data_IF_259105021245
#
_entry.id   IF_259105021245
#
_cell.length_a   1.000
_cell.length_b   1.000
_cell.length_c   1.000
_cell.angle_alpha   90.00
_cell.angle_beta   90.00
_cell.angle_gamma   90.00
#
_symmetry.space_group_name_H-M   'P 1'
#
loop_
_entity.id
_entity.type
_entity.pdbx_description
1 polymer ?
#
# COMPACT_ATOMS: atom_id res chain seq x y z
N UNK A 1 4.06 -22.14 -6.87
CA UNK A 1 2.66 -21.49 -7.38
C UNK A 1 2.13 -22.61 -7.91
N UNK A 2 2.60 -23.46 -8.37
CA UNK A 2 1.77 -24.43 -9.39
C UNK A 2 1.12 -25.66 -8.18
N UNK A 3 2.28 -25.71 -7.28
CA UNK A 3 2.12 -26.89 -6.29
C UNK A 3 0.92 -26.32 -5.65
N UNK A 4 0.72 -25.17 -5.25
CA UNK A 4 0.27 -24.49 -4.31
C UNK A 4 -1.73 -24.25 -4.86
N UNK A 5 -1.54 -24.09 -6.19
CA UNK A 5 -2.89 -23.84 -6.77
C UNK A 5 -3.11 -25.62 -7.18
N UNK A 6 -2.62 -26.42 -7.31
CA UNK A 6 -3.17 -27.79 -7.58
C UNK A 6 -3.74 -28.47 -6.14
N UNK A 7 -3.24 -28.28 -4.84
CA UNK A 7 -3.39 -28.31 -3.91
C UNK A 7 -5.21 -27.53 -3.23
N UNK A 8 -4.86 -26.68 -3.54
CA UNK A 8 -5.91 -25.34 -3.49
C UNK A 8 -7.39 -26.24 -4.20
N UNK A 9 -6.91 -26.40 -5.09
CA UNK A 9 -8.12 -27.23 -6.22
C UNK A 9 -8.71 -28.69 -5.24
N UNK A 10 -7.96 -29.11 -4.72
CA UNK A 10 -8.33 -30.03 -3.44
C UNK A 10 -8.47 -29.95 -2.46
N UNK A 11 -8.26 -28.69 -2.10
CA UNK A 11 -8.68 -28.56 -0.43
C UNK A 11 -9.98 -27.54 -0.33
N UNK A 12 -9.78 -26.44 -1.74
CA UNK A 12 -10.72 -25.63 -1.20
C UNK A 12 -12.10 -26.24 -1.70
N UNK A 13 -13.03 -25.99 -0.78
CA UNK A 13 -14.63 -26.43 -0.79
C UNK A 13 -15.21 -25.20 -1.04
N UNK A 14 -15.92 -25.22 -2.41
CA UNK A 14 -16.53 -23.82 -2.36
C UNK A 14 -17.85 -23.88 -1.35
N UNK A 15 -17.85 -22.75 -0.91
CA UNK A 15 -18.70 -22.36 -0.07
C UNK A 15 -20.18 -21.71 -0.78
N UNK A 16 -20.67 -22.83 -1.45
CA UNK A 16 -22.47 -22.23 -1.94
C UNK A 16 -23.25 -22.05 -1.02
N UNK A 17 -22.32 -20.63 -0.32
CA UNK A 17 -23.81 -19.92 0.74
C UNK A 17 -23.98 -18.10 -0.02
N UNK A 18 -24.62 -18.36 -1.31
CA UNK A 18 -25.01 -16.95 -1.92
C UNK A 18 -25.62 -17.68 -3.21
N UNK A 19 -27.17 -17.31 -2.97
CA UNK A 19 -28.09 -17.28 -4.30
C UNK A 19 -27.03 -16.45 -5.32
N UNK A 20 -26.85 -16.83 -5.95
CA UNK A 20 -26.08 -15.70 -7.28
C UNK A 20 -27.41 -15.79 -7.95
N UNK A 21 -28.14 -14.82 -8.04
CA UNK A 21 -29.22 -14.55 -8.94
C UNK A 21 -28.02 -14.35 -10.35
N UNK A 22 -28.77 -15.62 -11.00
CA UNK A 22 -28.15 -15.70 -12.26
C UNK A 22 -28.19 -14.70 -13.69
N UNK A 23 -28.74 -13.63 -13.41
CA UNK A 23 -28.83 -12.85 -14.47
C UNK A 23 -28.73 -10.83 -14.23
N UNK A 24 -27.39 -10.67 -13.14
CA UNK A 24 -26.60 -9.59 -13.19
C UNK A 24 -25.94 -9.33 -14.16
N UNK A 25 -26.18 -8.30 -14.67
CA UNK A 25 -25.23 -7.89 -16.15
C UNK A 25 -24.02 -7.41 -15.31
N UNK A 26 -22.66 -7.99 -15.50
CA UNK A 26 -21.77 -7.67 -14.38
C UNK A 26 -21.12 -6.45 -14.71
N UNK A 27 -21.25 -5.38 -15.66
CA UNK A 27 -20.98 -3.85 -15.80
C UNK A 27 -21.92 -2.81 -15.19
N UNK A 28 -23.31 -3.38 -14.91
CA UNK A 28 -24.70 -3.03 -14.47
C UNK A 28 -24.17 -2.79 -13.07
N UNK A 29 -23.74 -4.03 -12.50
CA UNK A 29 -23.23 -4.27 -11.05
C UNK A 29 -22.05 -3.57 -10.69
N UNK A 30 -21.19 -3.24 -11.00
CA UNK A 30 -19.71 -2.45 -11.34
C UNK A 30 -19.95 -1.01 -10.83
N UNK A 31 -21.21 -0.70 -12.01
CA UNK A 31 -21.71 0.54 -12.38
C UNK A 31 -22.32 1.20 -10.84
N UNK A 32 -23.46 0.04 -10.11
CA UNK A 32 -24.25 -0.08 -8.94
C UNK A 32 -23.59 0.34 -8.06
N UNK A 33 -22.53 -0.11 -7.81
CA UNK A 33 -21.20 0.64 -6.76
C UNK A 33 -21.01 2.07 -6.53
N UNK A 34 -20.74 2.84 -7.83
CA UNK A 34 -20.67 3.95 -8.59
C UNK A 34 -21.78 5.08 -7.80
N UNK A 35 -23.05 4.54 -7.76
CA UNK A 35 -24.26 5.33 -7.76
C UNK A 35 -24.20 6.24 -6.63
N UNK A 36 -24.33 7.53 -6.53
CA UNK A 36 -24.78 8.23 -5.23
C UNK A 36 -25.13 7.68 -4.35
N UNK A 37 -26.18 7.46 -3.90
CA UNK A 37 -26.99 6.69 -3.28
C UNK A 37 -26.21 5.33 -2.73
N UNK A 38 -25.66 4.54 -2.70
CA UNK A 38 -24.92 3.58 -2.78
C UNK A 38 -23.24 4.14 -2.00
N UNK A 39 -23.03 5.23 -2.65
CA UNK A 39 -21.61 5.66 -2.19
C UNK A 39 -22.12 6.28 -0.57
N UNK A 40 -23.05 7.02 -0.68
CA UNK A 40 -23.77 7.83 0.49
C UNK A 40 -24.06 6.99 1.66
N UNK A 41 -24.76 5.56 1.71
CA UNK A 41 -25.38 4.77 2.40
C UNK A 41 -23.49 3.85 2.90
N UNK A 42 -22.83 4.03 2.37
CA UNK A 42 -21.62 2.88 2.24
C UNK A 42 -20.40 3.88 2.70
N UNK A 43 -20.62 5.16 3.21
CA UNK A 43 -19.51 6.30 3.15
C UNK A 43 -18.51 6.36 4.02
N UNK A 44 -18.47 5.33 4.96
CA UNK A 44 -17.19 4.59 6.06
C UNK A 44 -16.47 3.79 5.30
N UNK A 45 -16.61 2.61 4.12
CA UNK A 45 -16.23 2.32 3.17
C UNK A 45 -15.32 2.97 2.06
N UNK A 46 -16.01 3.73 1.21
CA UNK A 46 -15.51 5.00 0.18
C UNK A 46 -14.48 5.76 0.93
N UNK A 47 -14.66 6.34 1.77
CA UNK A 47 -13.68 6.77 2.90
C UNK A 47 -12.52 5.97 2.98
N UNK A 48 -12.49 4.58 3.56
CA UNK A 48 -11.78 4.21 3.85
C UNK A 48 -10.91 3.56 2.12
N UNK A 49 -11.55 3.59 0.74
CA UNK A 49 -10.60 3.21 -0.30
C UNK A 49 -10.44 4.50 -0.66
N UNK A 50 -10.63 5.99 -0.19
CA UNK A 50 -9.61 7.07 -0.86
C UNK A 50 -9.01 6.64 0.05
N UNK A 51 -8.64 6.44 1.57
CA UNK A 51 -7.26 6.49 2.02
C UNK A 51 -6.70 5.34 1.55
N UNK A 52 -6.81 4.56 1.24
CA UNK A 52 -6.04 3.39 0.35
C UNK A 52 -5.57 3.58 -0.87
N UNK A 53 -6.40 4.08 -1.43
CA UNK A 53 -6.25 4.78 -2.82
C UNK A 53 -4.86 5.69 -2.48
N UNK A 54 -4.76 6.64 -1.92
CA UNK A 54 -4.34 7.90 -1.32
C UNK A 54 -2.65 7.09 -1.22
N UNK A 55 -2.29 6.17 -0.02
CA UNK A 55 -1.28 6.05 0.28
C UNK A 55 -1.15 4.61 -1.06
N UNK A 56 -1.57 3.91 -1.63
CA UNK A 56 -0.85 3.23 -2.03
C UNK A 56 -0.62 3.91 -4.11
N UNK A 57 -1.21 5.38 -4.25
CA UNK A 57 -0.59 6.09 -4.89
C UNK A 57 1.00 6.85 -4.43
N UNK A 58 1.02 7.19 -3.37
CA UNK A 58 2.29 7.74 -2.46
C UNK A 58 3.18 6.88 -2.83
N UNK A 59 2.83 4.84 -2.87
CA UNK A 59 3.79 4.14 -2.60
C UNK A 59 4.27 4.09 -4.23
N UNK A 60 3.57 4.16 -5.12
CA UNK A 60 3.35 4.08 -6.61
C UNK A 60 4.19 4.84 -7.36
N UNK A 61 4.27 5.94 -6.39
CA UNK A 61 5.38 7.39 -7.14
C UNK A 61 6.52 6.89 -7.14
N UNK A 62 7.39 6.33 -6.05
CA UNK A 62 9.02 6.15 -5.99
C UNK A 62 8.95 4.48 -6.08
N UNK A 63 7.62 3.83 -6.02
CA UNK A 63 8.44 1.99 -6.22
C UNK A 63 8.97 1.51 -7.28
N UNK A 64 8.36 1.78 -8.10
CA UNK A 64 8.55 1.92 -9.77
C UNK A 64 10.22 2.41 -9.93
N UNK A 65 10.74 3.20 -9.36
CA UNK A 65 11.92 3.99 -9.92
C UNK A 65 12.48 3.73 -8.64
N UNK A 66 12.42 2.94 -7.51
CA UNK A 66 13.22 2.61 -6.44
C UNK A 66 14.75 1.81 -6.92
N UNK A 67 14.78 0.64 -7.49
CA UNK A 67 15.45 0.34 -7.89
C UNK A 67 16.38 0.78 -9.06
N UNK A 68 16.15 1.31 -9.64
CA UNK A 68 17.16 2.73 -10.84
C UNK A 68 17.71 3.49 -9.83
N UNK A 69 16.87 4.27 -8.79
CA UNK A 69 17.49 5.17 -7.98
C UNK A 69 18.31 4.64 -7.28
N UNK A 70 18.55 3.23 -6.58
CA UNK A 70 19.41 2.76 -5.98
C UNK A 70 20.89 2.60 -6.45
N UNK A 71 20.43 2.08 -7.60
CA UNK A 71 21.72 1.63 -8.67
C UNK A 71 22.64 2.68 -9.45
N UNK A 72 21.83 3.80 -9.82
CA UNK A 72 22.24 4.85 -11.02
C UNK A 72 22.62 6.37 -9.84
N UNK A 73 21.73 6.24 -8.97
CA UNK A 73 21.67 7.82 -8.24
C UNK A 73 22.54 7.16 -6.82
N UNK A 74 22.55 6.43 -6.25
CA UNK A 74 23.10 5.48 -4.98
C UNK A 74 24.15 4.79 -5.18
N UNK A 75 24.66 4.34 -6.53
CA UNK A 75 25.89 3.66 -7.29
C UNK A 75 25.73 1.99 -6.32
N UNK A 76 24.52 1.65 -5.96
CA UNK A 76 24.38 0.77 -5.32
C UNK A 76 24.73 -0.65 -6.10
N UNK A 77 25.59 -1.41 -6.48
CA UNK A 77 25.77 -2.59 -7.20
C UNK A 77 24.85 -3.76 -6.75
N UNK A 78 23.72 -4.30 -7.58
CA UNK A 78 22.93 -5.44 -7.19
C UNK A 78 23.19 -6.85 -7.21
N UNK A 79 24.50 -7.12 -8.42
CA UNK A 79 25.53 -7.97 -8.71
C UNK A 79 26.40 -8.28 -7.18
N UNK A 80 26.71 -7.22 -6.70
CA UNK A 80 27.94 -7.72 -5.61
C UNK A 80 26.72 -7.54 -4.23
N UNK A 81 25.21 -7.56 -3.92
CA UNK A 81 24.50 -8.36 -3.23
C UNK A 81 24.21 -9.35 -3.50
N UNK A 82 24.15 -9.79 -4.73
CA UNK A 82 23.86 -11.17 -5.23
C UNK A 82 25.02 -12.58 -4.72
N UNK A 83 25.95 -11.49 -5.07
CA UNK A 83 27.09 -12.54 -4.73
C UNK A 83 27.29 -12.94 -3.63
N UNK A 84 27.06 -12.09 -2.29
CA UNK A 84 27.55 -12.31 -1.09
C UNK A 84 25.83 -12.91 -0.55
N UNK A 85 25.14 -12.98 -1.33
CA UNK A 85 23.87 -13.26 -0.69
C UNK A 85 23.30 -14.95 -0.97
N UNK A 86 24.28 -15.04 -2.10
CA UNK A 86 23.18 -16.59 -2.84
C UNK A 86 23.99 -17.77 -2.04
N UNK A 87 24.61 -18.10 -0.93
CA UNK A 87 25.22 -18.82 0.47
C UNK A 87 24.07 -18.58 1.55
N UNK A 88 24.82 -17.08 2.16
CA UNK A 88 24.01 -16.72 3.22
C UNK A 88 22.33 -17.03 3.30
N UNK A 89 21.72 -16.84 2.18
CA UNK A 89 20.14 -16.18 2.21
C UNK A 89 19.58 -17.69 2.37
N UNK A 90 20.06 -18.71 1.83
CA UNK A 90 19.65 -20.23 2.18
C UNK A 90 19.19 -20.51 3.56
N UNK A 91 20.64 -20.16 4.45
CA UNK A 91 20.75 -20.43 5.75
C UNK A 91 19.84 -19.35 6.69
N UNK A 92 19.71 -18.02 5.90
CA UNK A 92 19.03 -17.08 6.83
C UNK A 92 17.10 -17.21 6.33
N UNK A 93 17.25 -17.75 5.21
CA UNK A 93 15.23 -17.47 4.45
C UNK A 93 14.86 -18.05 5.69
N UNK A 94 14.65 -19.23 6.74
CA UNK A 94 14.01 -19.53 7.85
C UNK A 94 14.14 -18.32 8.89
N UNK A 95 15.11 -17.85 9.12
CA UNK A 95 15.35 -16.64 10.20
C UNK A 95 14.42 -15.49 9.86
N UNK A 96 14.43 -15.28 8.58
CA UNK A 96 13.26 -14.09 7.73
C UNK A 96 11.97 -14.44 8.07
N UNK A 97 11.38 -15.65 7.96
CA UNK A 97 10.49 -16.18 7.79
C UNK A 97 9.37 -15.85 9.24
N UNK A 98 10.67 -16.68 10.20
CA UNK A 98 10.24 -16.79 11.66
C UNK A 98 9.92 -14.92 12.29
N UNK A 99 11.16 -13.88 12.16
CA UNK A 99 11.23 -12.79 11.49
C UNK A 99 10.10 -11.67 11.55
N UNK A 100 9.26 -12.44 9.99
CA UNK A 100 8.51 -11.63 9.87
C UNK A 100 6.93 -12.31 10.58
N UNK A 101 7.26 -13.57 10.72
CA UNK A 101 5.67 -13.99 11.49
C UNK A 101 5.73 -13.47 13.11
N UNK A 102 6.92 -13.21 13.83
CA UNK A 102 7.36 -12.30 14.56
C UNK A 102 6.30 -10.83 14.79
N UNK A 103 6.81 -10.11 13.99
CA UNK A 103 6.33 -8.82 13.93
C UNK A 103 5.23 -9.11 13.59
N UNK A 104 4.47 -9.78 12.40
CA UNK A 104 3.15 -9.92 12.35
C UNK A 104 2.29 -10.18 13.51
N UNK A 105 2.80 -10.84 14.58
CA UNK A 105 2.09 -11.52 15.96
C UNK A 105 2.47 -9.89 16.99
N UNK A 106 3.40 -9.72 17.15
CA UNK A 106 4.07 -7.76 17.50
C UNK A 106 2.95 -7.11 17.14
N UNK A 107 2.62 -6.82 15.49
CA UNK A 107 1.74 -5.37 15.36
C UNK A 107 0.10 -6.29 16.12
N UNK A 108 -0.12 -7.57 15.70
CA UNK A 108 -1.63 -8.05 16.03
C UNK A 108 -1.49 -7.20 17.75
N UNK A 109 -0.76 -8.07 18.64
CA UNK A 109 -0.91 -7.78 20.42
C UNK A 109 -0.38 -5.75 20.26
N UNK A 110 0.30 -5.01 19.56
CA UNK A 110 0.43 -3.79 19.41
C UNK A 110 -0.74 -2.68 19.45
N UNK A 111 -1.89 -3.86 18.37
CA UNK A 111 -2.97 -3.08 17.90
C UNK A 111 -3.86 -3.21 19.34
N UNK A 112 -4.21 -4.31 19.95
CA UNK A 112 -5.08 -4.45 21.15
C UNK A 112 -4.62 -3.67 21.93
N UNK A 113 -3.36 -3.54 22.20
CA UNK A 113 -2.92 -2.87 23.30
C UNK A 113 -2.92 -0.87 23.25
N UNK A 114 -2.71 -0.70 22.23
CA UNK A 114 -3.10 0.99 21.80
C UNK A 114 -3.97 1.26 21.13
N UNK A 115 -4.90 0.04 20.79
CA UNK A 115 -6.07 0.55 19.95
C UNK A 115 -5.48 1.00 18.22
N UNK A 116 -6.95 0.85 17.64
CA UNK A 116 -6.69 0.46 15.96
C UNK A 116 -6.07 1.99 15.93
N UNK A 117 -7.06 2.80 16.21
CA UNK A 117 -6.93 4.44 15.66
C UNK A 117 -5.82 5.06 15.81
N UNK A 118 -5.52 4.89 17.09
CA UNK A 118 -3.98 5.43 17.19
C UNK A 118 -2.54 4.97 16.25
N UNK A 119 -2.86 3.47 16.24
CA UNK A 119 -2.02 3.09 15.68
C UNK A 119 -1.54 3.33 13.95
N UNK A 120 -3.18 3.66 13.69
CA UNK A 120 -2.98 4.29 12.34
C UNK A 120 -2.50 5.26 12.17
N UNK A 121 -2.52 6.34 13.13
CA UNK A 121 -1.74 7.80 12.84
C UNK A 121 -0.79 7.47 12.98
N UNK A 122 -0.16 6.67 14.04
CA UNK A 122 1.69 6.22 14.12
C UNK A 122 2.18 5.87 12.87
N UNK A 123 1.40 4.88 12.19
CA UNK A 123 2.13 4.09 11.03
C UNK A 123 2.06 5.20 9.91
N UNK A 124 0.98 6.37 9.79
CA UNK A 124 1.07 7.23 8.88
C UNK A 124 2.54 8.18 9.31
N UNK A 125 2.05 8.60 10.55
CA UNK A 125 3.93 9.48 10.76
C UNK A 125 5.01 8.73 10.04
N UNK A 126 5.22 7.34 10.18
CA UNK A 126 6.22 6.67 10.47
C UNK A 126 6.61 6.42 9.02
N UNK A 127 5.50 6.31 8.38
CA UNK A 127 5.90 6.34 6.52
C UNK A 127 6.14 7.87 6.08
N UNK A 128 5.32 8.84 6.03
CA UNK A 128 5.80 9.88 5.89
C UNK A 128 7.16 10.36 6.41
N UNK A 129 7.58 10.27 7.52
CA UNK A 129 8.84 10.68 8.13
C UNK A 129 10.05 10.27 7.59
N UNK A 130 9.48 8.27 7.39
CA UNK A 130 10.74 7.71 6.37
C UNK A 130 10.80 7.94 5.02
N UNK A 131 9.72 8.59 4.77
CA UNK A 131 9.81 8.64 3.06
C UNK A 131 10.71 10.30 2.77
N UNK A 132 10.26 11.01 3.69
CA UNK A 132 10.90 13.04 4.02
C UNK A 132 12.31 12.62 3.86
N UNK A 133 12.76 11.57 5.26
CA UNK A 133 14.03 11.39 5.29
C UNK A 133 14.98 10.57 4.17
N UNK A 134 14.47 9.77 3.36
CA UNK A 134 14.57 9.77 2.05
C UNK A 134 14.97 10.75 1.20
N UNK A 135 14.44 11.60 1.10
CA UNK A 135 14.44 12.88 0.63
C UNK A 135 15.65 13.55 0.18
N UNK A 136 16.31 13.26 1.44
CA UNK A 136 18.00 14.14 2.33
C UNK A 136 19.10 13.37 2.50
N UNK A 137 18.46 11.79 1.82
CA UNK A 137 19.61 10.58 2.23
C UNK A 137 20.33 10.33 0.59
N UNK A 138 21.61 11.01 0.68
CA UNK A 138 21.90 11.25 -0.85
C UNK A 138 23.33 9.90 -0.82
N UNK A 139 23.49 9.15 0.11
CA UNK A 139 24.39 7.68 0.44
C UNK A 139 23.58 6.71 0.69
N UNK A 140 23.73 6.08 -0.17
CA UNK A 140 23.61 4.16 0.24
C UNK A 140 22.73 4.13 2.17
N UNK A 141 23.95 4.64 2.63
CA UNK A 141 24.44 4.06 4.00
C UNK A 141 22.80 4.53 5.18
N UNK A 142 23.06 5.98 4.39
CA UNK A 142 21.94 6.86 5.11
C UNK A 142 20.77 6.64 4.75
N UNK A 143 20.64 6.35 3.08
CA UNK A 143 18.97 6.08 2.88
C UNK A 143 18.59 4.60 3.47
N UNK A 144 20.00 3.31 3.73
CA UNK A 144 19.17 2.57 4.64
C UNK A 144 18.97 2.77 5.44
N UNK A 145 19.11 3.58 6.41
CA UNK A 145 18.80 3.89 7.67
C UNK A 145 16.94 4.36 7.95
N UNK A 146 17.04 5.61 6.48
CA UNK A 146 15.72 5.74 6.23
C UNK A 146 14.66 5.09 6.05
N UNK A 147 15.00 3.97 4.83
CA UNK A 147 14.21 2.48 4.59
C UNK A 147 13.92 2.00 5.98
N UNK A 148 14.33 2.16 7.05
CA UNK A 148 13.35 1.25 8.18
C UNK A 148 12.57 1.90 8.85
N UNK A 149 11.94 3.16 8.72
CA UNK A 149 10.78 3.53 9.45
C UNK A 149 9.53 4.03 8.29
N UNK A 150 10.58 3.84 6.94
CA UNK A 150 9.23 3.54 5.80
C UNK A 150 9.10 2.66 5.53
N UNK A 151 9.53 1.37 5.70
CA UNK A 151 9.04 -0.03 5.56
C UNK A 151 8.23 -0.23 7.06
N UNK A 152 8.51 -0.19 8.03
CA UNK A 152 7.62 -0.28 8.96
C UNK A 152 6.30 0.68 8.97
N UNK A 153 6.44 1.83 8.74
CA UNK A 153 5.42 2.52 8.35
C UNK A 153 4.24 1.92 7.27
N UNK A 154 4.99 1.37 6.35
CA UNK A 154 4.39 0.63 4.66
C UNK A 154 3.75 -0.02 5.41
N UNK A 155 4.10 -0.96 6.05
CA UNK A 155 3.52 -2.65 6.25
C UNK A 155 2.44 -2.06 7.71
N UNK A 156 2.65 -1.22 8.70
CA UNK A 156 1.84 -0.83 9.63
C UNK A 156 0.46 -0.20 8.71
N UNK A 157 0.78 0.67 7.93
CA UNK A 157 -0.50 1.47 7.31
C UNK A 157 -1.41 0.70 6.63
N UNK A 158 -0.68 -0.36 5.58
CA UNK A 158 -1.01 -1.00 4.70
C UNK A 158 -2.14 -2.11 5.83
N UNK A 159 -1.68 -2.99 6.42
CA UNK A 159 -2.43 -4.13 7.32
C UNK A 159 -3.62 -2.94 8.05
N UNK A 160 -3.36 -1.62 8.34
CA UNK A 160 -4.44 -1.03 9.30
C UNK A 160 -5.48 -0.89 7.99
N UNK A 161 -5.02 0.06 7.05
CA UNK A 161 -6.05 0.39 6.18
C UNK A 161 -7.18 -1.01 5.56
N UNK A 162 -6.00 -1.77 5.07
CA UNK A 162 -7.00 -3.17 4.52
C UNK A 162 -7.50 -3.74 5.47
N UNK A 163 -7.62 -3.89 6.64
CA UNK A 163 -8.31 -4.35 7.92
C UNK A 163 -9.45 -3.26 7.72
N UNK A 164 -9.52 -2.05 7.97
CA UNK A 164 -10.35 -0.91 7.52
C UNK A 164 -11.64 -1.18 7.04
N UNK A 165 -10.72 -1.15 5.39
CA UNK A 165 -11.71 -1.74 4.41
C UNK A 165 -12.38 -2.99 4.57
N UNK A 166 -11.96 -4.26 5.23
CA UNK A 166 -12.50 -5.19 5.40
C UNK A 166 -13.54 -4.79 6.55
N UNK A 167 -13.44 -4.31 7.90
CA UNK A 167 -14.39 -3.99 8.57
C UNK A 167 -15.86 -3.26 8.08
N UNK A 168 -15.73 -2.44 7.20
CA UNK A 168 -16.87 -1.54 6.55
C UNK A 168 -17.03 -2.37 5.68
N UNK A 169 -16.91 -3.43 5.19
CA UNK A 169 -17.50 -3.95 4.10
C UNK A 169 -18.80 -5.04 3.96
N UNK A 170 -19.87 -4.45 3.83
CA UNK A 170 -20.85 -4.80 3.95
C UNK A 170 -20.93 -6.81 3.63
N UNK A 171 -21.21 -7.97 4.32
CA UNK A 171 -20.93 -9.05 4.47
C UNK A 171 -22.02 -9.64 2.98
N UNK A 172 -23.26 -9.02 2.69
CA UNK A 172 -24.07 -9.00 1.30
C UNK A 172 -23.44 -9.21 0.05
N UNK A 173 -22.87 -7.85 -0.24
CA UNK A 173 -22.38 -7.28 -1.55
C UNK A 173 -20.57 -7.68 -1.16
N UNK A 174 -20.05 -8.40 -0.57
CA UNK A 174 -18.37 -8.65 -0.43
C UNK A 174 -17.90 -8.53 -1.84
N UNK A 175 -18.59 -9.35 -3.15
CA UNK A 175 -18.14 -9.48 -4.08
C UNK A 175 -18.12 -8.15 -5.06
N UNK A 176 -19.39 -7.49 -4.79
CA UNK A 176 -19.10 -6.28 -5.40
C UNK A 176 -18.15 -5.15 -5.07
N UNK A 177 -17.80 -5.13 -3.68
CA UNK A 177 -16.99 -4.08 -2.94
C UNK A 177 -15.73 -4.36 -3.54
N UNK A 178 -15.49 -5.72 -3.39
CA UNK A 178 -13.89 -6.43 -3.76
C UNK A 178 -13.59 -5.74 -5.10
N UNK A 179 -14.45 -5.69 -6.12
CA UNK A 179 -14.66 -5.50 -7.47
C UNK A 179 -13.53 -3.90 -7.55
N UNK A 180 -15.20 -2.91 -6.64
CA UNK A 180 -14.65 -1.63 -6.32
C UNK A 180 -13.00 -1.07 -5.91
N UNK A 181 -12.89 -2.63 -4.59
CA UNK A 181 -11.83 -2.49 -3.89
C UNK A 181 -10.55 -2.10 -5.11
N UNK A 182 -10.60 -3.16 -5.86
CA UNK A 182 -9.48 -2.97 -6.74
C UNK A 182 -9.56 -2.02 -7.65
N UNK A 183 -10.44 -1.06 -8.03
CA UNK A 183 -10.10 0.09 -8.77
C UNK A 183 -9.34 1.46 -8.01
N UNK A 184 -9.33 1.43 -6.58
CA UNK A 184 -8.83 2.61 -5.86
C UNK A 184 -7.56 1.36 -5.20
N UNK A 185 -7.58 0.56 -5.44
CA UNK A 185 -6.01 -0.03 -4.78
C UNK A 185 -5.28 -0.41 -5.66
N UNK A 186 -5.45 -0.48 -7.02
CA UNK A 186 -4.70 -0.93 -8.02
C UNK A 186 -4.78 0.09 -9.34
N UNK A 187 -5.87 0.42 -9.18
CA UNK A 187 -5.97 0.83 -10.71
C UNK A 187 -5.48 2.45 -10.81
N UNK A 188 -6.12 2.95 -10.29
CA UNK A 188 -6.13 4.73 -9.53
C UNK A 188 -4.33 5.08 -9.14
N UNK A 189 -4.26 4.28 -8.81
CA UNK A 189 -2.35 4.24 -8.08
C UNK A 189 -1.61 4.17 -9.23
N UNK A 190 -2.10 3.18 -9.59
CA UNK A 190 -0.65 2.70 -10.97
C UNK A 190 -1.02 3.63 -12.20
N UNK A 191 -1.83 4.33 -12.39
CA UNK A 191 -1.85 5.29 -12.91
C UNK A 191 -1.53 6.61 -12.53
N UNK A 192 -1.70 7.21 -11.83
CA UNK A 192 -1.30 8.37 -11.36
C UNK A 192 0.22 8.21 -10.40
N UNK A 193 0.36 7.86 -10.25
CA UNK A 193 1.81 7.52 -9.04
C UNK A 193 2.89 7.75 -9.83
N UNK A 194 3.16 6.46 -10.60
CA UNK A 194 3.94 6.77 -11.88
C UNK A 194 4.17 7.80 -12.56
N UNK A 195 3.09 8.90 -12.84
CA UNK A 195 2.88 9.91 -13.44
C UNK A 195 3.21 10.83 -12.89
N UNK A 196 3.35 11.34 -11.35
CA UNK A 196 3.90 12.05 -10.52
C UNK A 196 5.63 11.96 -10.42
N UNK A 197 5.70 10.52 -10.09
CA UNK A 197 6.89 9.91 -9.93
C UNK A 197 8.13 10.42 -11.39
N UNK A 198 6.92 10.14 -12.76
CA UNK A 198 7.89 10.54 -13.99
C UNK A 198 8.42 12.03 -13.79
N UNK A 199 6.76 12.77 -13.58
CA UNK A 199 7.01 14.53 -13.73
C UNK A 199 8.01 15.55 -12.80
N UNK A 200 7.98 14.29 -11.75
CA UNK A 200 9.32 14.82 -10.59
C UNK A 200 10.44 14.68 -11.61
N UNK A 201 10.97 13.33 -11.82
CA UNK A 201 11.81 12.94 -12.64
C UNK A 201 12.37 14.44 -13.58
N UNK A 202 11.30 14.32 -14.50
CA UNK A 202 11.75 15.17 -15.38
C UNK A 202 12.21 16.40 -15.24
N UNK A 203 11.20 17.20 -13.70
CA UNK A 203 11.77 18.13 -13.46
C UNK A 203 13.04 18.53 -12.77
N UNK A 204 13.48 17.28 -11.52
CA UNK A 204 15.16 17.35 -10.82
C UNK A 204 15.57 16.67 -11.06
N UNK A 205 15.99 16.38 -12.25
CA UNK A 205 16.47 14.90 -12.92
C UNK A 205 18.42 15.61 -12.97
N UNK A 206 19.60 14.88 -12.55
CA UNK A 206 20.68 15.45 -12.94
C UNK A 206 21.11 14.69 -13.85
N UNK A 207 20.93 14.04 -14.78
CA UNK A 207 21.19 13.52 -15.97
C UNK A 207 19.90 11.93 -16.46
N UNK A 208 20.63 11.64 -17.29
CA UNK A 208 19.34 10.69 -18.02
C UNK A 208 20.63 9.50 -17.81
N UNK A 209 19.82 7.85 -17.97
CA UNK A 209 20.74 6.66 -18.17
C UNK A 209 19.56 6.04 -19.47
N UNK A 210 20.50 5.53 -20.13
CA UNK A 210 19.90 4.29 -21.18
C UNK A 210 19.17 3.07 -20.38
N UNK A 211 18.35 3.23 -20.80
CA UNK A 211 17.13 1.41 -20.56
C UNK A 211 17.58 0.67 -21.06
N UNK A 212 16.96 -0.57 -20.26
CA UNK A 212 17.21 -1.64 -21.31
C UNK A 212 16.78 -1.92 -22.83
N UNK A 213 15.68 -0.53 -22.94
CA UNK A 213 15.15 -0.70 -24.18
C UNK A 213 15.68 0.16 -25.45
N UNK A 214 17.35 0.60 -24.54
CA UNK A 214 17.85 1.38 -25.74
C UNK A 214 17.38 2.67 -25.68
N UNK A 215 16.14 2.98 -24.59
CA UNK A 215 15.48 4.64 -24.76
C UNK A 215 16.08 5.59 -23.60
N UNK A 216 16.62 6.50 -23.97
CA UNK A 216 17.50 7.48 -22.62
C UNK A 216 16.03 8.19 -21.55
N UNK A 217 16.08 7.84 -20.87
CA UNK A 217 15.58 7.99 -19.24
C UNK A 217 15.93 8.95 -18.63
N UNK A 218 14.97 9.75 -17.95
CA UNK A 218 15.44 10.50 -16.80
C UNK A 218 16.21 9.83 -15.62
N UNK A 219 17.12 10.36 -14.98
CA UNK A 219 17.68 9.79 -13.81
C UNK A 219 16.57 9.77 -12.59
N UNK A 220 16.25 8.77 -11.49
CA UNK A 220 15.34 9.25 -10.71
C UNK A 220 16.09 10.00 -9.64
N UNK A 221 15.04 10.50 -9.32
CA UNK A 221 15.92 11.94 -7.86
C UNK A 221 15.33 11.52 -6.62
N UNK A 222 15.85 11.81 -5.66
CA UNK A 222 15.12 11.94 -4.29
C UNK A 222 14.12 13.29 -4.21
N UNK A 223 13.62 14.08 -5.29
CA UNK A 223 12.45 14.36 -4.72
C UNK A 223 11.16 13.67 -4.77
N UNK A 224 11.52 12.51 -5.73
CA UNK A 224 10.20 11.41 -5.72
C UNK A 224 9.77 11.01 -4.45
N UNK A 225 10.63 10.80 -3.82
CA UNK A 225 9.94 10.77 -2.14
C UNK A 225 9.76 11.99 -1.76
N UNK A 226 9.73 12.57 -1.47
CA UNK A 226 9.14 13.82 -1.01
C UNK A 226 7.87 14.22 -1.76
N UNK A 227 7.67 13.80 -2.99
CA UNK A 227 6.57 13.79 -3.78
C UNK A 227 5.96 12.62 -3.10
N UNK A 228 6.21 11.84 -2.88
CA UNK A 228 5.45 10.70 -2.00
C UNK A 228 5.02 11.09 -0.76
N UNK A 229 5.94 11.80 0.05
CA UNK A 229 5.71 12.22 1.33
C UNK A 229 4.42 13.41 1.44
N UNK A 230 4.28 13.73 0.09
CA UNK A 230 2.70 15.01 0.36
C UNK A 230 1.92 14.37 0.17
N UNK A 231 2.01 13.12 -0.87
CA UNK A 231 0.69 12.17 -0.87
C UNK A 231 0.37 11.73 0.15
N UNK A 232 1.29 10.92 0.90
CA UNK A 232 1.31 10.27 1.96
C UNK A 232 0.46 11.02 2.86
N UNK A 233 0.99 12.40 3.17
CA UNK A 233 -0.10 13.08 4.23
C UNK A 233 -1.14 13.15 3.83
N UNK A 234 -2.07 13.52 2.56
CA UNK A 234 -3.22 13.32 2.30
C UNK A 234 -4.10 12.41 2.82
N UNK A 235 -3.60 11.17 3.21
CA UNK A 235 -4.03 10.26 3.70
C UNK A 235 -4.80 10.49 5.47
N UNK A 236 -4.45 11.65 5.75
CA UNK A 236 -4.93 11.89 7.21
C UNK A 236 -6.23 12.36 7.02
N UNK A 237 -6.12 13.20 5.90
CA UNK A 237 -7.62 13.20 5.46
C UNK A 237 -9.02 12.76 5.82
N UNK A 238 -9.20 11.65 5.03
CA UNK A 238 -9.84 10.41 4.94
C UNK A 238 -10.32 9.36 6.77
N UNK A 239 -8.74 10.04 6.86
CA UNK A 239 -8.58 9.19 8.35
C UNK A 239 -9.33 10.05 9.32
N UNK A 240 -8.88 11.01 9.57
CA UNK A 240 -9.49 12.01 10.48
C UNK A 240 -10.96 12.10 10.61
N UNK A 241 -11.92 12.10 8.72
CA UNK A 241 -12.84 12.61 8.52
C UNK A 241 -13.90 10.76 8.91
N UNK A 242 -13.06 9.87 9.17
CA UNK A 242 -13.12 8.14 9.46
C UNK A 242 -13.36 8.33 10.80
N UNK A 243 -12.43 8.85 11.82
CA UNK A 243 -12.02 9.27 12.84
C UNK A 243 -13.51 9.45 13.57
N UNK A 244 -13.66 10.53 13.01
CA UNK A 244 -15.24 11.52 13.46
C UNK A 244 -16.44 11.03 13.41
N UNK A 245 -16.72 10.49 11.86
CA UNK A 245 -17.72 9.81 12.20
C UNK A 245 -18.05 8.40 12.57
N UNK A 246 -16.79 8.08 13.18
CA UNK A 246 -16.89 6.59 14.39
C UNK A 246 -17.57 7.16 15.65
N UNK A 247 -16.59 8.40 16.09
CA UNK A 247 -17.14 8.86 18.03
C UNK A 247 -18.65 9.00 17.46
N UNK A 248 -19.39 9.88 16.31
CA UNK A 248 -20.71 10.14 16.43
C UNK A 248 -21.72 9.02 17.03
N UNK A 249 -21.32 7.86 16.00
CA UNK A 249 -22.13 6.64 16.65
C UNK A 249 -22.16 5.62 17.82
N UNK A 250 -21.30 6.31 18.55
CA UNK A 250 -21.59 5.77 19.90
C UNK A 250 -21.86 6.59 20.55
N UNK A 251 -22.33 7.49 20.86
CA UNK A 251 -22.79 9.00 21.15
C UNK A 251 -24.45 8.79 21.11
N UNK A 252 -24.74 8.26 19.81
CA UNK A 252 -26.07 7.96 19.74
C UNK A 252 -26.63 6.17 20.14
N UNK A 253 -25.65 5.36 20.66
CA UNK A 253 -26.41 4.28 21.20
C UNK A 253 -26.69 3.93 22.80
N UNK A 254 -26.08 5.80 23.14
CA UNK A 254 -25.71 5.38 24.78
C UNK A 254 -26.78 7.02 25.59
N UNK A 255 -27.87 7.27 24.64
CA UNK A 255 -29.22 7.78 24.61
C UNK A 255 -30.52 6.87 24.90
#
# INVERSE_FOLDING_TARGET
VIVCGILGLFTLKDSRSGVHEKNGNYWKDLIYGFKPSVVKENSKLYLAFIAICLFQTAVQVFFPYLLIYLQHSLGFNIEDLLGYVTKPVLIAAPFVIIALVAVIVLVGKLIDKIGKNILLFVAIALFTVGLFAASFMHTAGKFALSAIPLFAGYGLLGIMLNSTVRDYTPEDKTGLFQGIRMIFFVLIPMIVGPSIGDRVCKAYAGGTYVGDDGLSNYEPCAQMFLAAAIVALLVLIPCIILRKKGINKNTDIKE
#
